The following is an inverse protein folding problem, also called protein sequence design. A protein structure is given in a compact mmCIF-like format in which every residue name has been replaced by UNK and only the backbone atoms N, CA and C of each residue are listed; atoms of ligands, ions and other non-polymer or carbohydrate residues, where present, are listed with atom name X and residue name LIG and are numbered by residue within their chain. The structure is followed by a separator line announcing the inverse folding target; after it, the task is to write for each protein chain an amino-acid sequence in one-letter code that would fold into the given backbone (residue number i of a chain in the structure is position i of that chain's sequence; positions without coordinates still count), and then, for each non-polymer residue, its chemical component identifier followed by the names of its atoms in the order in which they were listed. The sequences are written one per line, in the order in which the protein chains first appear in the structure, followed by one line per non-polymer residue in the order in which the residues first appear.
data_IF_788797839360
#
_entry.id   IF_788797839360
#
_cell.length_a   1.000
_cell.length_b   1.000
_cell.length_c   1.000
_cell.angle_alpha   90.00
_cell.angle_beta   90.00
_cell.angle_gamma   90.00
#
_symmetry.space_group_name_H-M   'P 1'
#
loop_
_entity.id
_entity.type
_entity.pdbx_description
1 polymer ?
#
# COMPACT_ATOMS: atom_id res chain seq x y z
N UNK A 1 31.01 13.02 -8.80
CA UNK A 1 30.18 13.63 -9.52
C UNK A 1 30.29 12.40 -10.66
N UNK A 2 29.51 11.45 -11.18
CA UNK A 2 29.73 10.75 -12.23
C UNK A 2 29.56 11.62 -13.56
N UNK A 3 29.76 11.00 -14.50
CA UNK A 3 29.91 12.29 -15.87
C UNK A 3 28.34 12.43 -16.22
N UNK A 4 28.33 13.12 -17.10
CA UNK A 4 26.85 13.59 -17.17
C UNK A 4 26.17 13.22 -18.19
N UNK A 5 26.79 11.88 -18.69
CA UNK A 5 26.50 10.94 -19.81
C UNK A 5 25.52 9.48 -19.24
N UNK A 6 26.11 9.47 -18.04
CA UNK A 6 25.38 8.24 -16.87
C UNK A 6 24.42 8.12 -16.14
N UNK A 7 23.86 9.45 -16.25
CA UNK A 7 22.22 9.94 -15.82
C UNK A 7 21.13 9.43 -16.72
N UNK A 8 20.31 8.40 -16.30
CA UNK A 8 19.52 7.89 -17.29
C UNK A 8 18.47 9.03 -17.46
N UNK A 9 18.21 9.15 -18.90
CA UNK A 9 17.50 9.66 -19.19
C UNK A 9 15.94 9.36 -18.82
N UNK A 10 15.01 10.34 -18.80
CA UNK A 10 13.36 10.18 -18.29
C UNK A 10 12.67 8.98 -19.52
N UNK A 11 13.52 9.18 -20.28
CA UNK A 11 13.22 8.66 -21.79
C UNK A 11 13.65 6.97 -21.87
N UNK A 12 14.34 6.67 -20.92
CA UNK A 12 14.92 5.12 -20.84
C UNK A 12 13.89 4.89 -20.06
N UNK A 13 12.76 4.76 -19.35
CA UNK A 13 11.61 4.51 -18.53
C UNK A 13 10.64 4.14 -19.63
N UNK A 14 10.33 2.55 -19.74
CA UNK A 14 9.09 2.24 -20.58
C UNK A 14 8.32 3.30 -20.54
N UNK A 15 7.19 3.86 -21.81
CA UNK A 15 6.18 4.06 -21.99
C UNK A 15 5.22 3.23 -21.32
N UNK A 16 4.40 3.34 -20.25
CA UNK A 16 3.13 2.14 -20.02
C UNK A 16 1.91 2.82 -20.46
N UNK A 17 1.84 3.68 -21.13
CA UNK A 17 0.13 4.64 -21.11
C UNK A 17 -0.74 4.00 -21.55
N UNK A 18 -0.73 2.79 -22.35
CA UNK A 18 -1.61 2.17 -23.01
C UNK A 18 -1.67 0.35 -22.33
N UNK A 19 -1.19 0.35 -20.87
CA UNK A 19 -1.28 -1.00 -20.75
C UNK A 19 -3.10 -0.89 -19.77
N UNK A 20 -4.09 -1.29 -20.70
CA UNK A 20 -5.50 -2.13 -20.44
C UNK A 20 -5.57 -3.36 -19.77
N UNK A 21 -6.06 -3.18 -18.11
CA UNK A 21 -6.06 -4.19 -17.67
C UNK A 21 -7.10 -5.22 -18.09
N UNK A 22 -6.79 -6.52 -18.26
CA UNK A 22 -8.16 -7.47 -18.62
C UNK A 22 -9.18 -7.45 -17.77
N UNK A 23 -10.26 -7.47 -18.73
CA UNK A 23 -11.68 -7.17 -18.12
C UNK A 23 -12.10 -5.56 -17.14
N UNK A 24 -11.22 -5.10 -17.68
CA UNK A 24 -11.50 -4.05 -16.54
C UNK A 24 -12.18 -3.66 -16.06
N UNK A 25 -13.57 -3.67 -17.11
CA UNK A 25 -15.04 -3.49 -16.25
C UNK A 25 -15.40 -4.09 -15.05
N UNK A 26 -14.50 -4.88 -14.61
CA UNK A 26 -14.46 -5.30 -13.20
C UNK A 26 -14.50 -4.82 -12.18
N UNK A 27 -13.49 -3.27 -12.94
CA UNK A 27 -13.67 -2.04 -11.40
C UNK A 27 -14.27 -1.06 -12.10
N UNK A 28 -15.25 -1.55 -13.26
CA UNK A 28 -16.53 -0.38 -13.66
C UNK A 28 -17.17 -0.28 -12.39
N UNK A 29 -17.97 1.10 -12.11
CA UNK A 29 -18.72 1.78 -11.14
C UNK A 29 -19.31 2.73 -12.14
N UNK A 30 -20.56 2.98 -11.01
CA UNK A 30 -21.56 3.94 -11.26
C UNK A 30 -20.90 5.22 -11.20
N UNK A 31 -20.51 6.43 -11.81
CA UNK A 31 -19.74 7.19 -11.11
C UNK A 31 -21.01 8.62 -11.83
N UNK A 32 -20.72 8.94 -10.89
CA UNK A 32 -22.79 9.99 -10.42
C UNK A 32 -22.32 11.24 -11.64
N UNK A 33 -22.41 11.76 -12.86
CA UNK A 33 -22.65 12.31 -13.37
C UNK A 33 -23.47 13.54 -13.36
N UNK A 34 -24.25 13.66 -12.89
CA UNK A 34 -25.00 14.48 -12.60
C UNK A 34 -25.81 15.09 -10.75
N UNK A 35 -25.89 15.58 -10.41
CA UNK A 35 -25.94 15.86 -8.73
C UNK A 35 -27.08 15.21 -8.42
N UNK A 36 -28.46 14.73 -8.98
CA UNK A 36 -29.10 13.74 -8.58
C UNK A 36 -28.32 12.38 -8.28
N UNK A 37 -27.69 12.15 -9.08
CA UNK A 37 -26.97 10.86 -8.90
C UNK A 37 -25.94 10.31 -7.67
N UNK A 38 -25.13 11.73 -7.80
CA UNK A 38 -24.34 12.06 -6.79
C UNK A 38 -24.97 12.34 -5.67
N UNK A 39 -25.99 12.94 -5.05
CA UNK A 39 -26.96 12.86 -3.99
C UNK A 39 -27.25 11.64 -3.69
N UNK A 40 -28.14 10.61 -4.88
CA UNK A 40 -28.09 9.33 -4.49
C UNK A 40 -27.30 8.40 -3.84
N UNK A 41 -25.97 8.65 -4.86
CA UNK A 41 -24.51 7.96 -4.26
C UNK A 41 -24.52 8.28 -2.82
N UNK A 42 -24.61 9.53 -2.33
CA UNK A 42 -23.95 9.95 -0.84
C UNK A 42 -24.89 9.81 0.52
N UNK A 43 -26.37 9.34 -0.55
CA UNK A 43 -27.19 8.83 0.65
C UNK A 43 -27.16 7.25 0.35
N UNK A 44 -26.43 6.39 -0.44
CA UNK A 44 -26.02 4.94 -0.28
C UNK A 44 -25.19 5.06 0.52
N UNK A 45 -24.20 5.72 0.60
CA UNK A 45 -22.99 5.69 1.62
C UNK A 45 -23.04 5.90 3.09
N UNK A 46 -23.67 7.18 3.33
CA UNK A 46 -24.03 7.21 4.64
C UNK A 46 -25.24 6.16 5.27
N UNK A 47 -25.93 5.66 4.44
CA UNK A 47 -26.43 4.63 5.05
C UNK A 47 -25.89 3.36 5.01
N UNK A 48 -24.94 2.90 4.31
CA UNK A 48 -24.18 1.55 4.57
C UNK A 48 -22.44 1.92 5.67
N UNK A 49 -22.36 3.44 5.45
CA UNK A 49 -21.43 4.44 6.77
C UNK A 49 -22.38 3.74 8.18
N UNK A 50 -23.41 4.24 8.15
CA UNK A 50 -24.56 3.76 9.73
C UNK A 50 -24.54 2.23 9.79
N UNK A 51 -24.81 1.44 9.07
CA UNK A 51 -24.64 -0.24 8.80
C UNK A 51 -24.00 -0.62 9.00
N UNK A 52 -22.86 -0.38 8.71
CA UNK A 52 -21.29 -0.46 9.16
C UNK A 52 -20.25 -0.32 10.55
N UNK A 53 -20.79 0.34 10.61
CA UNK A 53 -20.04 1.22 12.07
C UNK A 53 -19.59 -0.09 13.43
N UNK A 54 -20.18 -1.21 13.27
CA UNK A 54 -20.02 -2.28 14.49
C UNK A 54 -19.16 -3.00 13.63
N UNK A 55 -18.91 -3.08 11.96
CA UNK A 55 -18.06 -3.90 11.49
C UNK A 55 -16.38 -2.87 11.19
N UNK A 56 -16.77 -1.80 10.53
CA UNK A 56 -15.27 -0.81 10.37
C UNK A 56 -14.69 -0.89 11.96
N UNK A 57 -15.28 -0.30 12.91
CA UNK A 57 -14.75 0.02 14.15
C UNK A 57 -14.75 -1.60 14.91
N UNK A 58 -15.24 -2.38 14.41
CA UNK A 58 -14.86 -3.81 15.08
C UNK A 58 -13.39 -4.55 14.96
N UNK A 59 -12.70 -4.63 16.19
CA UNK A 59 -11.85 -5.73 16.10
C UNK A 59 -11.79 -7.27 15.65
N UNK A 60 -13.20 -7.74 15.42
CA UNK A 60 -13.33 -8.74 15.60
C UNK A 60 -14.37 -8.76 13.88
N UNK A 61 -13.24 -10.21 13.19
CA UNK A 61 -13.51 -10.57 11.71
C UNK A 61 -15.32 -10.89 11.89
N UNK A 62 -15.64 -11.19 10.47
CA UNK A 62 -17.18 -11.11 9.84
C UNK A 62 -16.88 -11.55 8.36
N UNK A 63 -18.08 -12.37 8.09
CA UNK A 63 -18.32 -13.17 7.44
C UNK A 63 -18.14 -12.67 5.77
N UNK A 64 -17.78 -12.91 4.55
CA UNK A 64 -17.74 -11.89 3.42
C UNK A 64 -18.32 -13.25 2.46
N UNK A 65 -18.70 -12.44 1.32
CA UNK A 65 -19.54 -13.50 0.52
C UNK A 65 -18.72 -13.38 -0.88
N UNK A 66 -18.03 -13.95 -1.58
CA UNK A 66 -17.53 -13.72 -2.70
C UNK A 66 -18.69 -13.65 -3.93
N UNK A 67 -18.71 -12.57 -4.42
CA UNK A 67 -19.46 -12.00 -5.63
C UNK A 67 -19.51 -12.25 -7.06
N UNK A 68 -18.14 -11.81 -7.25
CA UNK A 68 -17.10 -12.02 -8.43
C UNK A 68 -15.53 -12.06 -7.77
N UNK A 69 -15.22 -12.73 -9.13
CA UNK A 69 -13.71 -12.87 -8.83
C UNK A 69 -13.18 -11.94 -10.25
N UNK A 70 -11.84 -11.10 -10.35
CA UNK A 70 -10.93 -10.68 -11.45
C UNK A 70 -10.38 -12.04 -12.07
N UNK A 71 -10.73 -12.21 -13.39
CA UNK A 71 -10.17 -13.43 -13.77
C UNK A 71 -8.74 -12.36 -14.32
N UNK A 72 -7.84 -13.10 -13.89
CA UNK A 72 -6.10 -12.75 -14.20
C UNK A 72 -6.16 -14.11 -14.76
N UNK A 73 -5.81 -14.48 -16.23
CA UNK A 73 -5.41 -15.42 -16.69
C UNK A 73 -3.91 -16.00 -16.09
N UNK A 74 -3.59 -14.59 -16.19
CA UNK A 74 -1.66 -14.59 -15.73
C UNK A 74 -1.59 -14.35 -14.37
N UNK A 75 -1.47 -15.32 -13.29
CA UNK A 75 -0.71 -14.53 -12.18
C UNK A 75 0.79 -14.86 -12.24
N UNK A 76 1.72 -14.48 -11.89
CA UNK A 76 3.16 -14.62 -11.90
C UNK A 76 3.50 -15.78 -11.47
N UNK A 77 2.72 -16.41 -10.44
CA UNK A 77 2.37 -17.87 -9.79
C UNK A 77 2.63 -18.65 -10.55
N UNK A 78 1.48 -19.09 -11.52
CA UNK A 78 1.00 -19.73 -12.50
C UNK A 78 2.11 -20.30 -13.21
N UNK A 79 3.02 -19.21 -13.12
CA UNK A 79 4.39 -19.88 -14.09
C UNK A 79 5.67 -20.81 -13.56
N UNK A 80 5.22 -22.37 -13.97
CA UNK A 80 6.21 -23.25 -13.20
C UNK A 80 7.86 -23.68 -13.63
N UNK A 81 8.48 -23.63 -12.68
CA UNK A 81 8.69 -23.50 -11.43
C UNK A 81 8.95 -21.61 -11.15
N UNK A 82 8.57 -20.83 -9.87
CA UNK A 82 8.99 -19.77 -9.96
C UNK A 82 10.49 -19.79 -9.58
N UNK A 83 11.04 -18.50 -10.00
CA UNK A 83 12.58 -18.81 -9.95
C UNK A 83 13.08 -18.55 -7.98
N UNK A 84 13.85 -19.01 -8.17
CA UNK A 84 14.35 -19.23 -6.99
C UNK A 84 14.89 -18.26 -5.86
N UNK A 85 15.04 -17.39 -6.03
CA UNK A 85 15.14 -15.54 -5.63
C UNK A 85 13.90 -15.61 -5.12
N UNK A 86 12.28 -15.54 -5.33
CA UNK A 86 10.99 -15.41 -4.46
C UNK A 86 10.91 -16.16 -3.39
N UNK A 87 10.11 -15.92 -2.94
CA UNK A 87 8.84 -16.19 -1.50
C UNK A 87 8.36 -17.42 -2.40
N UNK A 88 8.13 -18.62 -1.58
CA UNK A 88 7.42 -19.56 -1.82
C UNK A 88 5.97 -19.30 -1.87
N UNK A 89 5.41 -19.15 -3.02
CA UNK A 89 3.89 -19.99 -3.48
C UNK A 89 3.13 -20.79 -2.20
N UNK A 90 2.08 -20.35 -1.55
CA UNK A 90 1.41 -21.37 -1.21
C UNK A 90 0.56 -22.43 -1.87
N UNK A 91 0.98 -23.46 -1.33
CA UNK A 91 0.23 -25.06 -2.26
C UNK A 91 -1.23 -25.14 -2.39
N UNK A 92 -1.82 -24.13 -1.70
CA UNK A 92 -3.44 -23.83 -2.06
C UNK A 92 -3.95 -23.14 -2.62
N UNK A 93 -2.82 -22.27 -3.57
CA UNK A 93 -3.03 -21.02 -4.43
C UNK A 93 -1.93 -21.89 -5.40
N UNK A 94 -1.30 -22.54 -5.63
CA UNK A 94 -0.58 -23.68 -7.33
C UNK A 94 -1.61 -24.70 -6.98
N UNK A 95 -2.81 -24.91 -6.19
CA UNK A 95 -3.87 -25.83 -6.68
C UNK A 95 -4.65 -25.30 -8.13
N UNK A 96 -4.83 -26.03 -8.79
CA UNK A 96 -5.85 -26.48 -10.32
C UNK A 96 -7.04 -25.43 -10.14
N UNK A 97 -7.15 -25.76 -8.68
CA UNK A 97 -8.90 -25.40 -8.47
C UNK A 97 -9.26 -23.63 -8.41
N UNK A 98 -7.71 -23.20 -8.10
CA UNK A 98 -7.33 -21.23 -8.16
C UNK A 98 -7.09 -21.15 -9.51
N UNK A 99 -6.87 -21.71 -9.99
CA UNK A 99 -6.96 -21.47 -11.62
C UNK A 99 -8.36 -21.17 -12.18
N UNK A 100 -9.20 -22.03 -11.84
CA UNK A 100 -10.20 -22.76 -12.45
C UNK A 100 -11.59 -21.60 -12.23
N UNK A 101 -11.71 -20.51 -13.05
CA UNK A 101 -13.25 -19.87 -13.58
C UNK A 101 -13.99 -20.44 -12.55
N UNK A 102 -14.50 -22.19 -12.25
CA UNK A 102 -15.72 -22.00 -11.78
C UNK A 102 -15.73 -22.54 -10.69
N UNK A 103 -14.08 -22.84 -10.08
CA UNK A 103 -13.93 -22.78 -8.64
C UNK A 103 -14.38 -21.88 -7.59
N UNK A 104 -15.46 -22.48 -6.50
CA UNK A 104 -15.70 -21.74 -5.60
C UNK A 104 -14.76 -21.08 -4.33
N UNK A 105 -14.14 -19.91 -4.67
CA UNK A 105 -13.60 -19.05 -4.02
C UNK A 105 -13.93 -18.53 -2.41
N UNK A 106 -13.44 -19.54 -1.28
CA UNK A 106 -13.84 -19.19 -0.09
C UNK A 106 -12.67 -18.32 0.78
N UNK A 107 -13.14 -17.00 1.33
CA UNK A 107 -12.35 -16.22 1.91
C UNK A 107 -13.15 -16.33 3.70
N UNK A 108 -11.55 -16.05 4.10
CA UNK A 108 -12.15 -16.47 5.58
C UNK A 108 -11.09 -14.93 6.42
N UNK A 109 -11.72 -13.85 6.97
CA UNK A 109 -11.38 -12.72 7.81
C UNK A 109 -10.99 -13.34 9.13
N UNK A 110 -9.67 -12.89 9.81
CA UNK A 110 -9.36 -13.52 10.96
C UNK A 110 -8.21 -12.74 11.98
N UNK A 111 -7.94 -11.61 11.77
CA UNK A 111 -7.11 -10.38 12.29
C UNK A 111 -6.54 -9.43 11.57
N UNK A 112 -7.46 -8.30 12.28
CA UNK A 112 -7.48 -7.54 12.18
C UNK A 112 -5.95 -6.80 11.56
N UNK A 113 -5.26 -5.99 10.82
CA UNK A 113 -3.68 -5.20 10.71
C UNK A 113 -4.23 -4.23 10.74
N UNK A 114 -5.67 -3.18 10.34
CA UNK A 114 -5.57 -1.85 9.52
C UNK A 114 -6.85 -1.69 9.69
N UNK A 115 -7.80 -1.34 10.56
CA UNK A 115 -9.48 -1.18 10.15
C UNK A 115 -9.93 0.63 11.16
N UNK A 116 -11.05 0.49 10.94
CA UNK A 116 -11.31 2.01 11.03
C UNK A 116 -11.67 2.93 10.04
N UNK A 117 -11.88 4.15 10.62
CA UNK A 117 -12.44 5.29 9.62
C UNK A 117 -11.13 6.71 10.30
N UNK A 118 -10.97 7.56 9.35
CA UNK A 118 -11.17 7.34 7.95
C UNK A 118 -9.93 6.90 7.56
N UNK A 119 -10.19 5.60 7.12
CA UNK A 119 -9.78 4.59 6.59
C UNK A 119 -9.86 4.29 4.74
N UNK A 120 -9.01 4.34 3.70
CA UNK A 120 -9.13 4.11 2.23
C UNK A 120 -9.21 2.98 2.40
N UNK A 121 -8.93 2.04 3.49
CA UNK A 121 -9.33 0.47 2.68
C UNK A 121 -9.03 -0.09 4.15
N UNK A 122 -9.51 -1.18 4.47
CA UNK A 122 -9.36 -1.80 5.58
C UNK A 122 -8.37 -3.04 4.97
N UNK A 123 -7.53 -3.23 6.13
CA UNK A 123 -6.33 -4.54 6.04
C UNK A 123 -6.78 -5.75 6.96
N UNK A 124 -6.97 -6.84 6.54
CA UNK A 124 -6.91 -8.05 7.46
C UNK A 124 -5.99 -9.13 7.24
N UNK A 125 -5.15 -10.07 8.35
CA UNK A 125 -5.31 -11.45 7.50
C UNK A 125 -6.45 -12.73 7.50
N UNK A 126 -6.02 -13.08 6.71
CA UNK A 126 -7.36 -14.18 6.27
C UNK A 126 -6.49 -15.44 5.59
N UNK A 127 -7.40 -16.54 5.29
CA UNK A 127 -7.26 -17.50 5.08
C UNK A 127 -8.18 -17.59 3.13
N UNK A 128 -7.82 -17.85 2.28
CA UNK A 128 -8.13 -18.13 0.82
C UNK A 128 -8.10 -19.36 0.30
N UNK A 129 -9.67 -19.81 0.32
CA UNK A 129 -9.35 -21.56 -0.49
C UNK A 129 -10.11 -22.01 -1.48
N UNK A 130 -9.86 -22.50 -2.34
CA UNK A 130 -10.47 -22.77 -3.32
C UNK A 130 -10.96 -24.14 -3.44
N UNK A 131 -12.58 -24.70 -3.46
CA UNK A 131 -12.86 -25.71 -3.95
C UNK A 131 -13.62 -26.05 -5.24
N UNK A 132 -13.45 -26.97 -6.06
CA UNK A 132 -14.27 -27.52 -7.05
C UNK A 132 -16.22 -27.00 -6.96
N UNK A 133 -16.16 -26.59 -8.46
CA UNK A 133 -17.95 -26.72 -8.08
C UNK A 133 -18.74 -27.68 -7.86
N UNK A 134 -18.50 -28.52 -8.05
CA UNK A 134 -19.01 -29.67 -8.04
C UNK A 134 -18.12 -30.69 -6.96
N UNK A 135 -19.10 -31.42 -5.83
CA UNK A 135 -18.24 -31.92 -4.83
C UNK A 135 -18.02 -33.45 -5.81
N UNK A 136 -17.48 -33.53 -6.51
CA UNK A 136 -16.65 -34.96 -6.14
C UNK A 136 -16.14 -35.34 -4.65
N UNK A 137 -16.74 -36.84 -4.65
CA UNK A 137 -16.51 -37.57 -3.43
C UNK A 137 -15.15 -38.08 -3.62
N UNK A 138 -14.40 -36.83 -3.29
CA UNK A 138 -13.23 -37.14 -3.21
C UNK A 138 -12.67 -37.77 -1.39
N UNK A 139 -12.45 -38.22 -1.06
CA UNK A 139 -11.57 -38.47 0.34
C UNK A 139 -10.80 -37.42 1.01
N UNK A 140 -11.48 -36.87 1.87
CA UNK A 140 -11.06 -35.45 2.17
C UNK A 140 -9.70 -35.52 3.05
N UNK A 141 -8.78 -34.78 1.95
CA UNK A 141 -7.47 -34.24 2.73
C UNK A 141 -8.37 -32.94 3.12
N UNK A 142 -8.41 -32.69 4.01
CA UNK A 142 -8.38 -30.87 4.17
C UNK A 142 -7.65 -29.95 4.05
N UNK A 143 -7.48 -29.39 2.46
CA UNK A 143 -6.45 -28.75 1.99
C UNK A 143 -7.24 -27.53 2.99
N UNK A 144 -5.63 -26.88 3.90
CA UNK A 144 -5.58 -26.15 4.90
C UNK A 144 -5.44 -24.81 3.71
N UNK A 145 -6.41 -23.34 3.99
CA UNK A 145 -5.93 -22.58 2.91
C UNK A 145 -4.97 -21.65 3.26
N UNK A 146 -4.95 -21.05 2.04
CA UNK A 146 -3.66 -20.06 1.81
C UNK A 146 -3.77 -19.04 2.97
N UNK A 147 -2.76 -19.24 3.90
CA UNK A 147 -2.51 -17.41 4.31
C UNK A 147 -2.73 -16.22 3.60
N UNK A 148 -3.42 -15.73 4.17
CA UNK A 148 -3.38 -14.19 2.99
C UNK A 148 -3.17 -12.85 4.07
N UNK A 149 -3.14 -11.71 2.91
CA UNK A 149 -3.77 -10.41 3.32
C UNK A 149 -4.70 -9.65 2.50
N UNK A 150 -5.51 -9.54 3.00
CA UNK A 150 -7.01 -8.77 2.67
C UNK A 150 -7.06 -7.54 2.31
N UNK A 151 -6.90 -6.78 1.61
CA UNK A 151 -6.82 -5.34 1.14
C UNK A 151 -8.75 -5.20 0.92
N UNK A 152 -9.37 -4.31 1.37
CA UNK A 152 -10.85 -4.43 1.46
C UNK A 152 -10.94 -2.63 0.91
N UNK A 153 -11.13 -2.45 -0.33
CA UNK A 153 -11.72 -1.11 -0.39
C UNK A 153 -13.11 -0.69 -0.78
N UNK A 154 -13.50 -0.16 0.76
CA UNK A 154 -14.89 -0.02 1.32
C UNK A 154 -15.13 1.73 1.06
N UNK A 155 -16.33 1.56 0.36
CA UNK A 155 -16.64 2.89 -0.37
C UNK A 155 -17.84 3.97 1.03
N UNK A 156 -18.12 3.52 1.52
CA UNK A 156 -18.74 4.04 3.07
C UNK A 156 -17.26 4.12 4.01
N UNK A 157 -16.35 3.24 3.87
CA UNK A 157 -15.20 4.00 5.04
C UNK A 157 -14.41 4.89 4.42
N UNK A 158 -14.82 5.93 2.97
CA UNK A 158 -14.09 7.05 2.78
C UNK A 158 -13.93 7.96 3.45
N UNK A 159 -13.32 8.92 3.32
CA UNK A 159 -14.21 10.65 3.81
C UNK A 159 -14.79 11.51 2.29
N UNK A 160 -15.59 12.39 3.09
CA UNK A 160 -16.66 12.84 2.19
C UNK A 160 -15.98 13.37 0.40
N UNK A 161 -16.49 13.36 -0.37
CA UNK A 161 -15.39 13.92 -1.67
C UNK A 161 -14.95 15.85 -0.94
N UNK A 162 -13.75 16.33 -1.38
CA UNK A 162 -13.39 17.43 -1.20
C UNK A 162 -14.10 17.74 -2.06
N UNK A 163 -14.02 17.87 -3.50
CA UNK A 163 -14.63 18.67 -4.60
C UNK A 163 -15.53 17.81 -5.29
N UNK A 164 -16.84 18.42 -5.94
CA UNK A 164 -17.48 17.73 -7.02
C UNK A 164 -17.59 19.00 -8.01
N UNK A 165 -17.22 18.32 -9.14
CA UNK A 165 -17.33 19.47 -10.35
C UNK A 165 -18.37 18.54 -11.52
N UNK A 166 -19.85 19.38 -11.70
CA UNK A 166 -20.81 18.37 -12.44
C UNK A 166 -21.13 18.26 -13.59
N UNK A 167 -19.55 18.89 -14.19
CA UNK A 167 -19.58 18.69 -15.83
C UNK A 167 -18.09 17.65 -15.86
N UNK A 168 -17.58 17.30 -15.07
CA UNK A 168 -16.06 16.54 -15.06
C UNK A 168 -16.53 15.42 -13.91
N UNK A 169 -17.75 14.94 -13.07
CA UNK A 169 -17.81 13.88 -12.72
C UNK A 169 -16.73 14.22 -10.82
N UNK A 170 -16.68 13.12 -10.31
CA UNK A 170 -15.88 13.29 -9.29
C UNK A 170 -14.40 12.94 -10.14
N UNK A 171 -14.21 13.04 -10.43
CA UNK A 171 -12.80 12.49 -11.22
C UNK A 171 -11.66 13.05 -11.23
N UNK A 172 -11.75 14.43 -11.15
CA UNK A 172 -11.25 15.11 -11.06
C UNK A 172 -10.73 16.46 -9.74
N UNK A 173 -11.66 15.55 -8.57
CA UNK A 173 -11.28 15.87 -7.47
C UNK A 173 -10.61 15.48 -6.45
N UNK A 174 -9.52 14.53 -6.86
CA UNK A 174 -8.60 13.86 -6.47
C UNK A 174 -9.36 13.02 -4.94
N UNK A 175 -10.33 12.31 -5.63
CA UNK A 175 -11.20 11.62 -4.52
C UNK A 175 -11.31 10.12 -5.13
N UNK A 176 -11.15 9.47 -4.75
CA UNK A 176 -9.64 7.93 -5.52
C UNK A 176 -11.41 6.85 -4.64
N UNK A 177 -12.08 6.55 -5.40
CA UNK A 177 -13.41 5.57 -5.20
C UNK A 177 -13.14 4.47 -5.09
N UNK A 178 -13.52 3.50 -3.87
CA UNK A 178 -13.01 2.11 -4.31
C UNK A 178 -12.63 1.44 -5.42
N UNK A 179 -13.10 1.82 -6.37
CA UNK A 179 -13.00 0.91 -7.33
C UNK A 179 -11.73 1.26 -8.01
N UNK A 180 -11.84 2.78 -8.21
CA UNK A 180 -10.46 3.47 -8.77
C UNK A 180 -9.35 2.71 -8.07
N UNK A 181 -9.39 2.75 -6.57
CA UNK A 181 -8.18 2.31 -5.99
C UNK A 181 -7.76 1.28 -6.08
N UNK A 182 -8.97 0.36 -6.28
CA UNK A 182 -8.52 -1.16 -6.63
C UNK A 182 -7.80 -1.47 -7.70
N UNK A 183 -8.49 -0.76 -8.74
CA UNK A 183 -7.97 -0.71 -10.41
C UNK A 183 -6.31 -0.46 -10.44
N UNK A 184 -6.07 0.86 -9.76
CA UNK A 184 -4.54 1.35 -9.22
C UNK A 184 -3.99 0.18 -9.00
N UNK A 185 -4.60 -0.34 -7.96
CA UNK A 185 -3.23 -1.55 -7.33
C UNK A 185 -3.51 -2.97 -8.57
N UNK A 186 -4.53 -2.92 -9.16
CA UNK A 186 -4.47 -4.44 -9.90
C UNK A 186 -3.74 -4.07 -10.99
N UNK A 187 -3.66 -2.88 -11.64
CA UNK A 187 -2.48 -2.43 -12.40
C UNK A 187 -0.77 -2.14 -12.19
N UNK A 188 -0.98 -1.78 -10.96
CA UNK A 188 0.70 -1.89 -10.57
C UNK A 188 0.47 -3.75 -10.31
N UNK A 189 0.20 -4.13 -9.70
CA UNK A 189 0.66 -5.41 -9.50
C UNK A 189 0.70 -6.26 -11.17
N UNK A 190 -0.81 -6.02 -11.95
CA UNK A 190 -0.07 -6.28 -13.23
C UNK A 190 1.00 -5.99 -13.84
N UNK A 191 1.62 -4.68 -14.01
CA UNK A 191 3.04 -3.80 -14.67
C UNK A 191 3.95 -5.31 -13.45
N UNK A 192 3.65 -4.55 -12.01
CA UNK A 192 5.36 -5.22 -11.44
C UNK A 192 4.77 -7.47 -11.24
N UNK A 193 4.81 -7.69 -12.41
CA UNK A 193 4.73 -9.18 -12.43
C UNK A 193 6.07 -9.81 -11.90
N UNK A 194 6.84 -9.35 -12.53
CA UNK A 194 8.83 -9.56 -12.28
C UNK A 194 8.93 -9.61 -10.94
N UNK A 195 8.22 -8.83 -10.21
CA UNK A 195 8.81 -8.25 -8.64
C UNK A 195 7.92 -8.77 -7.56
N UNK A 196 6.75 -9.46 -8.48
CA UNK A 196 5.74 -10.66 -7.27
C UNK A 196 6.30 -11.69 -6.67
N UNK A 197 6.23 -11.54 -5.14
CA UNK A 197 7.32 -12.67 -4.11
C UNK A 197 8.82 -12.32 -4.06
N UNK A 198 9.13 -11.06 -4.62
CA UNK A 198 10.60 -10.33 -4.05
C UNK A 198 10.52 -9.19 -3.43
N UNK A 199 9.95 -7.72 -4.28
CA UNK A 199 9.91 -6.80 -3.96
C UNK A 199 8.50 -6.19 -3.65
N UNK A 200 7.76 -7.07 -4.00
CA UNK A 200 6.29 -6.77 -3.60
C UNK A 200 5.72 -8.13 -3.35
N UNK A 201 4.70 -8.29 -2.53
CA UNK A 201 3.82 -9.48 -2.10
C UNK A 201 3.32 -10.79 -3.42
N UNK A 202 3.30 -11.63 -3.34
CA UNK A 202 2.45 -12.58 -4.44
C UNK A 202 0.65 -12.10 -4.46
N UNK A 203 0.24 -11.54 -6.04
CA UNK A 203 -1.08 -11.19 -5.86
C UNK A 203 -1.73 -12.60 -5.63
N UNK A 204 -2.91 -13.10 -5.08
CA UNK A 204 -3.79 -13.93 -5.47
C UNK A 204 -5.04 -13.71 -5.88
N UNK A 205 -5.12 -12.50 -6.14
CA UNK A 205 -6.05 -11.98 -7.45
C UNK A 205 -7.13 -11.01 -6.64
N UNK A 206 -8.11 -10.76 -7.26
CA UNK A 206 -8.87 -9.17 -7.06
C UNK A 206 -10.16 -9.76 -6.80
N UNK A 207 -11.18 -9.34 -6.21
CA UNK A 207 -12.64 -9.66 -5.15
C UNK A 207 -13.74 -9.10 -5.24
N UNK A 208 -14.91 -9.47 -5.56
CA UNK A 208 -15.98 -8.23 -5.24
C UNK A 208 -16.62 -9.09 -4.30
N UNK A 209 -16.76 -8.83 -3.41
CA UNK A 209 -17.12 -9.25 -1.71
C UNK A 209 -18.19 -8.11 -2.05
N UNK A 210 -19.44 -9.22 -1.31
CA UNK A 210 -20.65 -8.50 0.04
C UNK A 210 -20.44 -9.04 1.00
N UNK A 211 -20.55 -7.44 1.53
CA UNK A 211 -20.14 -7.42 3.55
C UNK A 211 -21.43 -7.84 4.29
N UNK A 212 -21.33 -7.81 5.67
CA UNK A 212 -22.98 -8.51 5.98
C UNK A 212 -24.04 -7.43 6.13
N UNK A 213 -23.35 -6.04 5.91
CA UNK A 213 -24.64 -5.28 5.51
C UNK A 213 -24.89 -4.74 4.03
N UNK A 214 -24.61 -5.67 3.54
CA UNK A 214 -25.17 -5.94 1.93
C UNK A 214 -23.93 -4.95 1.11
N UNK A 215 -23.09 -4.12 1.61
CA UNK A 215 -22.49 -3.02 0.69
C UNK A 215 -21.56 -4.63 -0.03
N UNK A 216 -21.42 -3.74 -1.03
CA UNK A 216 -20.23 -4.37 -1.84
C UNK A 216 -18.63 -3.53 -2.08
N UNK A 217 -17.85 -4.59 -1.68
CA UNK A 217 -16.62 -3.53 -1.63
C UNK A 217 -15.28 -4.48 -2.76
N UNK A 218 -14.35 -4.05 -3.40
CA UNK A 218 -13.51 -4.45 -3.99
C UNK A 218 -12.36 -5.13 -2.92
N UNK A 219 -11.48 -6.40 -3.34
CA UNK A 219 -10.51 -6.60 -2.36
C UNK A 219 -9.39 -7.32 -3.07
N UNK A 220 -8.75 -7.15 -2.65
CA UNK A 220 -7.32 -7.76 -3.11
C UNK A 220 -6.60 -8.82 -2.22
N UNK A 221 -6.77 -9.80 -2.73
CA UNK A 221 -5.95 -11.11 -1.51
C UNK A 221 -4.74 -10.83 -2.52
N UNK A 222 -3.50 -11.41 -1.27
CA UNK A 222 -2.38 -11.45 -1.42
C UNK A 222 -1.22 -11.91 -0.12
N UNK A 223 -0.06 -12.22 -0.57
CA UNK A 223 0.52 -12.67 0.24
C UNK A 223 0.85 -12.25 1.73
N UNK A 224 1.01 -13.08 2.65
CA UNK A 224 0.93 -12.49 4.11
C UNK A 224 2.59 -12.36 4.29
N UNK A 225 3.40 -11.52 4.13
CA UNK A 225 4.69 -11.76 4.17
C UNK A 225 5.31 -12.18 5.33
N UNK A 226 6.37 -12.63 5.85
CA UNK A 226 6.69 -12.32 7.11
C UNK A 226 7.65 -11.03 7.53
N UNK A 227 7.49 -10.79 8.61
CA UNK A 227 8.23 -9.33 8.86
C UNK A 227 7.58 -8.10 9.66
N UNK A 228 8.76 -7.51 10.38
CA UNK A 228 8.23 -6.22 10.97
C UNK A 228 7.33 -4.69 9.96
N UNK A 229 6.37 -4.51 10.44
CA UNK A 229 5.92 -3.22 9.29
C UNK A 229 7.04 -2.31 10.02
N UNK A 230 7.69 -1.30 9.07
CA UNK A 230 8.87 -0.46 8.68
C UNK A 230 8.46 0.92 9.94
N UNK A 231 6.97 0.99 10.31
CA UNK A 231 6.59 1.78 11.29
C UNK A 231 6.66 1.85 12.50
N UNK A 232 7.02 0.58 12.83
CA UNK A 232 7.80 0.30 14.36
C UNK A 232 9.09 0.32 14.67
N UNK A 233 9.79 0.72 13.26
CA UNK A 233 10.87 0.83 13.40
C UNK A 233 12.19 2.19 13.46
N UNK A 234 13.23 2.05 14.53
CA UNK A 234 14.02 3.23 14.79
C UNK A 234 15.07 3.14 15.42
N UNK A 235 15.88 4.15 14.32
CA UNK A 235 17.54 4.08 13.64
C UNK A 235 18.12 4.99 14.60
N UNK A 236 17.53 5.11 15.57
CA UNK A 236 18.09 6.77 15.97
C UNK A 236 19.84 6.78 15.93
N UNK A 237 20.28 5.80 16.97
CA UNK A 237 21.66 5.50 17.47
C UNK A 237 22.23 4.46 16.22
N UNK A 238 21.47 3.87 15.07
CA UNK A 238 22.01 3.17 14.33
C UNK A 238 23.33 3.36 13.23
N UNK A 239 24.16 2.57 13.62
CA UNK A 239 25.53 2.66 12.53
C UNK A 239 25.38 2.81 11.55
N UNK A 240 25.60 3.67 10.45
CA UNK A 240 25.81 3.50 8.96
C UNK A 240 25.86 2.26 8.27
N UNK A 241 26.74 1.38 8.63
CA UNK A 241 26.88 -0.22 8.49
C UNK A 241 25.77 -1.04 8.75
N UNK A 242 24.39 -0.33 9.33
CA UNK A 242 22.66 -0.83 9.63
C UNK A 242 21.83 -0.54 8.93
N UNK A 243 22.19 1.39 8.59
CA UNK A 243 21.08 2.23 8.13
C UNK A 243 21.41 2.20 6.68
N UNK A 244 22.65 2.21 6.06
CA UNK A 244 22.72 2.64 4.64
C UNK A 244 22.83 1.10 3.81
N UNK A 245 22.43 -0.10 3.81
CA UNK A 245 22.13 -1.52 3.39
C UNK A 245 20.06 -1.18 3.48
N UNK A 246 20.19 -0.75 4.46
CA UNK A 246 18.35 -0.97 4.44
C UNK A 246 18.01 0.25 3.60
N UNK A 247 18.68 2.01 3.92
CA UNK A 247 18.38 2.62 2.85
C UNK A 247 18.98 2.11 1.11
N UNK A 248 20.02 1.78 0.91
CA UNK A 248 19.87 0.63 -0.56
C UNK A 248 19.25 -0.27 -0.93
N UNK A 249 18.31 -1.12 0.11
CA UNK A 249 17.19 -1.88 -0.24
C UNK A 249 16.06 -0.80 -0.67
N UNK A 250 15.31 -0.36 0.14
CA UNK A 250 14.02 0.78 0.14
C UNK A 250 14.06 1.23 -1.56
N UNK A 251 16.04 1.97 -1.83
CA UNK A 251 15.87 2.60 -2.73
C UNK A 251 15.96 1.76 -4.49
N UNK A 252 16.43 0.97 -3.66
CA UNK A 252 16.80 -0.18 -4.97
C UNK A 252 15.10 -1.08 -5.40
N UNK A 253 14.76 -0.97 -4.36
CA UNK A 253 13.23 -1.43 -4.83
C UNK A 253 12.40 -0.41 -5.43
N UNK A 254 12.06 0.85 -4.62
CA UNK A 254 11.60 1.82 -5.59
C UNK A 254 12.08 2.26 -7.08
N UNK A 255 13.34 1.65 -7.65
CA UNK A 255 13.54 1.79 -8.81
C UNK A 255 13.61 0.61 -9.96
N UNK A 256 12.95 -0.37 -8.90
CA UNK A 256 12.55 -1.66 -9.77
C UNK A 256 11.13 -1.64 -10.13
N UNK A 257 10.22 -0.79 -9.16
CA UNK A 257 9.00 -0.48 -9.54
C UNK A 257 8.99 0.25 -10.68
N UNK A 258 10.00 1.62 -10.45
CA UNK A 258 9.62 2.64 -11.73
C UNK A 258 10.04 1.98 -13.17
N UNK A 259 11.17 0.86 -12.99
CA UNK A 259 11.52 0.11 -14.10
C UNK A 259 10.28 -0.89 -14.86
N UNK A 260 9.32 -1.14 -13.70
CA UNK A 260 8.03 -1.39 -14.31
C UNK A 260 7.17 -0.44 -14.77
N UNK A 261 7.45 0.98 -14.92
CA UNK A 261 6.47 1.94 -15.08
C UNK A 261 5.46 2.14 -14.38
N UNK A 262 5.69 1.60 -12.70
CA UNK A 262 5.07 2.04 -11.25
C UNK A 262 5.51 3.16 -10.87
N UNK A 263 5.24 4.17 -10.57
CA UNK A 263 5.25 4.97 -9.60
C UNK A 263 4.14 4.63 -8.15
N UNK A 264 4.83 4.61 -7.21
CA UNK A 264 4.01 3.85 -5.92
C UNK A 264 3.05 5.00 -5.69
N UNK A 265 3.36 6.26 -5.31
CA UNK A 265 2.29 7.42 -5.29
C UNK A 265 2.17 7.45 -3.69
N UNK A 266 2.55 6.79 -2.50
CA UNK A 266 2.41 6.94 -1.12
C UNK A 266 3.91 6.16 -0.38
N UNK A 267 5.13 6.46 -0.52
CA UNK A 267 6.17 5.85 -0.30
C UNK A 267 6.38 6.39 1.00
N UNK A 268 6.35 5.57 1.55
CA UNK A 268 6.09 5.89 3.52
C UNK A 268 6.92 4.55 3.93
N UNK A 269 7.37 4.59 5.21
CA UNK A 269 7.58 3.54 6.24
C UNK A 269 6.27 2.47 6.66
N UNK A 270 5.10 3.18 6.63
CA UNK A 270 3.52 2.60 7.02
C UNK A 270 3.57 1.45 5.58
N UNK A 271 4.26 1.52 4.62
CA UNK A 271 4.02 0.77 3.67
C UNK A 271 4.98 -0.43 2.84
N UNK A 272 5.77 -0.55 4.08
CA UNK A 272 6.87 -1.18 4.21
C UNK A 272 7.02 -2.18 5.19
N UNK A 273 7.59 -3.16 4.54
CA UNK A 273 7.95 -4.44 5.34
C UNK A 273 9.36 -4.84 5.22
N UNK A 274 9.71 -4.75 6.88
CA UNK A 274 11.57 -5.12 7.11
C UNK A 274 11.23 -7.06 7.36
N UNK A 275 11.93 -7.54 6.25
CA UNK A 275 11.81 -8.87 6.08
C UNK A 275 12.82 -9.34 7.22
N UNK A 276 12.23 -10.56 7.22
CA UNK A 276 13.44 -11.42 8.16
C UNK A 276 14.82 -11.36 7.98
N UNK A 277 16.05 -11.18 8.72
CA UNK A 277 17.30 -11.23 8.03
C UNK A 277 18.01 -12.34 7.01
N UNK A 278 17.35 -13.66 7.17
CA UNK A 278 17.50 -14.83 6.49
C UNK A 278 16.80 -14.56 5.12
N UNK A 279 16.02 -13.26 4.81
CA UNK A 279 15.33 -13.65 3.75
C UNK A 279 16.11 -12.78 2.52
N UNK A 280 15.94 -13.60 1.23
CA UNK A 280 17.02 -12.62 -0.06
C UNK A 280 16.29 -11.35 -0.56
N UNK A 281 15.64 -10.97 0.48
CA UNK A 281 15.38 -9.64 0.25
C UNK A 281 14.70 -8.50 1.35
N UNK A 282 15.45 -7.78 1.73
CA UNK A 282 15.02 -7.27 2.90
C UNK A 282 14.15 -5.98 3.11
N UNK A 283 13.22 -5.89 2.18
CA UNK A 283 12.32 -4.69 2.40
C UNK A 283 11.51 -4.97 1.23
N UNK A 284 9.81 -5.11 1.80
CA UNK A 284 8.94 -5.35 0.93
C UNK A 284 7.77 -4.35 0.69
N UNK A 285 7.81 -3.75 -0.43
CA UNK A 285 6.93 -2.19 -0.89
C UNK A 285 5.21 -3.38 -0.81
N UNK A 286 4.59 -2.87 -0.22
CA UNK A 286 3.12 -2.87 -0.13
C UNK A 286 2.25 -1.56 -0.49
N UNK A 287 0.86 -1.80 -0.22
CA UNK A 287 -0.37 -0.37 -0.76
C UNK A 287 0.40 -0.09 -2.00
N UNK A 288 -0.49 -0.19 -3.18
CA UNK A 288 -0.22 0.86 -4.35
C UNK A 288 -1.72 1.14 -4.88
N UNK A 289 -2.80 1.32 -3.71
CA UNK A 289 -3.90 2.17 -4.23
C UNK A 289 -3.37 3.78 -4.71
N UNK A 290 -2.80 3.90 -4.85
CA UNK A 290 -2.67 5.41 -5.60
C UNK A 290 -0.95 5.42 -6.01
N UNK A 291 -0.95 4.14 -7.10
CA UNK A 291 0.04 3.72 -7.76
C UNK A 291 -0.40 4.48 -9.55
N UNK A 292 0.61 5.10 -9.48
CA UNK A 292 0.41 5.98 -10.84
C UNK A 292 1.42 5.42 -12.02
N UNK A 293 1.08 5.41 -13.48
CA UNK A 293 2.01 5.06 -14.51
C UNK A 293 3.04 6.01 -14.54
N UNK A 294 4.73 5.53 -14.64
CA UNK A 294 5.39 6.80 -15.21
C UNK A 294 4.89 6.69 -16.89
N UNK A 295 4.87 8.01 -17.19
CA UNK A 295 4.57 8.64 -18.84
C UNK A 295 5.69 8.89 -18.56
N UNK A 296 6.46 8.91 -20.37
CA UNK A 296 7.46 9.76 -20.75
C UNK A 296 7.01 11.11 -21.57
N UNK A 297 5.47 10.92 -21.93
CA UNK A 297 4.88 12.01 -23.04
C UNK A 297 4.91 13.41 -22.87
N UNK A 298 5.66 14.30 -24.20
CA UNK A 298 6.03 15.21 -24.02
C UNK A 298 5.46 16.48 -23.54
N UNK A 299 4.15 16.35 -23.23
CA UNK A 299 3.50 17.70 -22.72
C UNK A 299 3.07 17.40 -21.17
N UNK A 300 2.82 16.89 -20.74
CA UNK A 300 3.02 16.86 -19.34
C UNK A 300 3.78 16.56 -18.05
N UNK A 301 5.05 16.45 -18.94
CA UNK A 301 5.93 16.01 -18.14
C UNK A 301 6.26 16.41 -16.76
N UNK A 302 6.16 17.69 -16.32
CA UNK A 302 5.87 18.53 -15.21
C UNK A 302 5.11 17.33 -14.13
N UNK A 303 4.15 17.06 -14.36
CA UNK A 303 3.47 15.98 -13.18
C UNK A 303 3.62 14.81 -12.56
N UNK A 304 4.41 14.68 -13.44
CA UNK A 304 4.78 12.92 -13.52
C UNK A 304 6.44 12.92 -12.72
N UNK A 305 7.28 14.14 -13.33
CA UNK A 305 7.87 14.32 -12.40
C UNK A 305 8.08 14.86 -11.54
N UNK A 306 7.15 15.38 -11.11
CA UNK A 306 6.82 15.53 -9.42
C UNK A 306 6.65 14.52 -8.35
N UNK A 307 5.34 13.42 -9.03
CA UNK A 307 5.35 12.15 -9.04
C UNK A 307 6.15 11.40 -8.32
N UNK A 308 7.42 11.05 -9.16
CA UNK A 308 8.48 10.88 -9.21
C UNK A 308 9.61 11.06 -8.19
N UNK A 309 9.59 12.54 -8.14
CA UNK A 309 10.29 13.14 -6.82
C UNK A 309 9.60 13.24 -5.64
N UNK A 310 8.50 13.09 -5.79
CA UNK A 310 7.38 12.48 -4.60
C UNK A 310 7.96 11.28 -4.23
N UNK A 311 8.06 10.30 -4.41
CA UNK A 311 8.16 8.86 -4.05
C UNK A 311 9.71 8.30 -4.17
N UNK A 312 10.85 9.31 -3.96
CA UNK A 312 12.22 9.65 -3.73
C UNK A 312 12.45 10.27 -2.80
N UNK A 313 11.64 11.36 -2.58
CA UNK A 313 11.20 12.07 -1.13
C UNK A 313 11.19 11.29 0.10
N UNK A 314 9.97 10.30 -0.47
CA UNK A 314 9.34 9.09 0.45
C UNK A 314 10.24 8.33 0.98
N UNK A 315 11.37 8.30 0.44
CA UNK A 315 12.29 7.69 1.19
C UNK A 315 13.12 8.13 2.16
N UNK A 316 13.49 9.42 1.80
CA UNK A 316 13.86 10.47 2.66
C UNK A 316 13.60 10.43 4.01
N UNK A 317 12.34 10.95 3.57
CA UNK A 317 10.72 10.87 4.74
C UNK A 317 10.88 9.83 5.34
N UNK A 318 10.83 8.59 4.67
CA UNK A 318 10.76 7.13 5.70
C UNK A 318 11.97 7.05 6.54
N UNK A 319 13.02 7.67 6.04
CA UNK A 319 14.80 7.16 6.93
C UNK A 319 14.65 8.03 8.15
N UNK A 320 14.08 9.47 7.74
CA UNK A 320 14.22 10.13 8.97
C UNK A 320 13.09 10.10 9.74
N UNK A 321 11.95 9.70 9.95
CA UNK A 321 10.23 9.04 10.90
C UNK A 321 10.92 8.22 11.19
N UNK A 322 11.98 7.05 10.67
CA UNK A 322 12.92 6.31 12.07
C UNK A 322 14.15 6.50 12.31
N UNK A 323 13.67 8.04 12.68
CA UNK A 323 15.05 8.58 13.13
C UNK A 323 16.22 8.92 13.14
N UNK A 324 16.56 8.10 11.68
CA UNK A 324 18.04 8.42 11.16
C UNK A 324 18.17 10.07 10.67
N UNK A 325 19.25 10.54 11.11
CA UNK A 325 19.59 11.85 11.02
C UNK A 325 19.97 12.60 9.80
N UNK A 326 19.67 13.63 9.25
CA UNK A 326 19.64 14.16 8.05
C UNK A 326 21.30 13.68 7.56
N UNK A 327 21.91 14.73 8.30
CA UNK A 327 23.26 14.67 7.55
C UNK A 327 23.59 12.68 7.62
N UNK A 328 23.34 12.06 7.90
CA UNK A 328 23.71 10.67 7.95
C UNK A 328 22.92 10.07 6.47
N UNK A 329 21.95 10.59 5.65
CA UNK A 329 21.21 10.14 4.70
C UNK A 329 21.80 10.66 3.84
N UNK A 330 22.31 12.37 4.53
CA UNK A 330 23.03 13.38 3.26
C UNK A 330 24.32 12.38 2.89
N UNK A 331 25.27 11.75 3.54
CA UNK A 331 26.64 11.17 3.49
C UNK A 331 26.43 10.05 2.64
N UNK A 332 25.05 9.48 3.13
CA UNK A 332 24.29 8.07 1.88
C UNK A 332 24.67 8.41 0.73
N UNK A 333 23.90 9.18 0.41
CA UNK A 333 23.44 9.87 -0.75
C UNK A 333 24.81 10.39 -1.72
N UNK A 334 25.30 10.98 -0.97
CA UNK A 334 27.03 11.49 -1.45
C UNK A 334 27.87 10.18 -1.97
N UNK A 335 28.17 9.54 -0.26
CA UNK A 335 28.65 8.37 -1.22
C UNK A 335 28.61 7.28 -2.01
N UNK A 336 27.05 6.84 -2.34
CA UNK A 336 26.36 6.32 -3.34
C UNK A 336 26.34 6.95 -4.83
N UNK A 337 26.73 8.25 -4.83
CA UNK A 337 26.49 9.05 -5.80
C UNK A 337 28.16 9.45 -6.29
N UNK A 338 28.89 9.10 -5.69
CA UNK A 338 30.49 9.28 -5.66
C UNK A 338 31.15 7.51 -5.63
N UNK A 339 30.17 5.98 -5.75
CA UNK A 339 30.45 4.84 -5.84
C UNK A 339 30.75 4.78 -7.22
N UNK A 340 31.90 3.93 -7.93
CA UNK A 340 32.64 3.34 -9.11
C UNK A 340 32.27 2.12 -9.40
N UNK A 341 31.48 0.83 -9.83
CA UNK A 341 30.50 1.89 -11.02
C UNK A 341 29.20 1.62 -9.54
N UNK A 342 28.49 3.19 -9.75
CA UNK A 342 27.47 3.81 -9.12
C UNK A 342 26.48 2.84 -9.05
N UNK A 343 25.37 2.77 -7.81
CA UNK A 343 24.45 1.45 -7.51
C UNK A 343 23.25 2.39 -8.76
N UNK A 344 22.67 1.53 -9.66
CA UNK A 344 21.70 2.05 -10.93
C UNK A 344 19.97 2.92 -10.44
N UNK A 345 19.89 2.75 -8.86
CA UNK A 345 18.70 3.71 -8.69
C UNK A 345 19.38 5.17 -8.11
N UNK A 346 20.92 4.60 -7.87
CA UNK A 346 20.92 6.52 -7.75
C UNK A 346 21.28 7.20 -8.64
N UNK A 347 20.67 6.83 -10.14
CA UNK A 347 20.00 7.68 -11.05
C UNK A 347 18.76 8.51 -11.10
N UNK A 348 17.92 8.12 -10.43
CA UNK A 348 16.58 8.53 -9.88
C UNK A 348 16.84 9.85 -9.05
N UNK A 349 17.85 9.99 -7.80
CA UNK A 349 17.97 11.29 -7.47
C UNK A 349 18.85 12.23 -7.99
N UNK A 350 19.72 11.38 -8.60
CA UNK A 350 20.53 12.55 -9.93
C UNK A 350 19.25 13.23 -10.57
N UNK A 351 18.46 12.29 -11.24
CA UNK A 351 17.08 12.91 -11.59
C UNK A 351 16.12 14.03 -10.90
N UNK A 352 15.79 13.82 -9.84
CA UNK A 352 15.60 14.70 -8.71
C UNK A 352 16.06 16.35 -8.61
N UNK A 353 17.48 15.64 -8.42
CA UNK A 353 18.67 17.22 -8.78
C UNK A 353 18.83 17.97 -9.63
N UNK A 354 18.48 17.22 -11.04
CA UNK A 354 18.53 17.96 -12.39
C UNK A 354 16.80 18.80 -12.52
N UNK A 355 16.06 18.11 -11.70
CA UNK A 355 14.98 18.41 -12.75
C UNK A 355 14.40 19.87 -11.21
N UNK A 356 15.05 19.36 -9.58
CA UNK A 356 14.48 20.63 -8.62
C UNK A 356 15.66 20.88 -8.27
N UNK A 357 16.53 21.70 -8.75
CA UNK A 357 17.91 21.77 -8.19
C UNK A 357 17.98 22.36 -6.19
N UNK A 358 18.81 21.37 -5.93
CA UNK A 358 18.76 21.15 -4.22
C UNK A 358 17.51 20.93 -3.50
N UNK A 359 17.40 19.75 -4.43
CA UNK A 359 16.04 19.41 -3.52
C UNK A 359 16.17 18.62 -2.32
N UNK A 360 16.85 17.98 -2.25
CA UNK A 360 17.48 17.26 -0.62
C UNK A 360 17.32 18.22 0.32
N UNK A 361 18.22 19.43 0.16
CA UNK A 361 18.22 20.51 0.91
C UNK A 361 17.33 20.84 1.60
N UNK A 362 16.00 21.68 0.42
CA UNK A 362 14.69 21.78 0.15
C UNK A 362 13.87 21.21 1.43
N UNK A 363 13.95 19.71 1.14
CA UNK A 363 13.16 18.81 1.78
C UNK A 363 13.97 18.44 3.47
N UNK A 364 15.18 18.79 3.25
CA UNK A 364 15.67 18.50 4.64
C UNK A 364 15.37 19.70 5.46
N UNK A 365 15.14 20.94 4.78
CA UNK A 365 14.45 21.98 6.00
C UNK A 365 13.02 22.15 6.46
N UNK A 366 12.64 20.96 5.23
CA UNK A 366 11.10 21.20 5.58
C UNK A 366 11.06 20.19 6.33
N UNK A 367 11.48 18.83 6.42
CA UNK A 367 11.48 17.79 7.78
C UNK A 367 12.52 18.54 8.87
N UNK A 368 13.07 19.12 8.99
CA UNK A 368 14.30 19.94 9.81
C UNK A 368 12.33 20.72 10.98
N UNK A 369 12.01 21.55 10.30
CA UNK A 369 10.78 22.61 10.36
C UNK A 369 9.74 21.38 11.14
N UNK A 370 9.34 20.45 10.59
CA UNK A 370 7.87 19.46 11.11
C UNK A 370 8.54 18.80 12.41
N UNK A 371 9.75 18.54 12.75
CA UNK A 371 10.03 17.95 14.08
C UNK A 371 10.41 19.03 15.00
N UNK A 372 10.50 20.48 14.70
CA UNK A 372 10.09 21.58 15.90
C UNK A 372 8.84 21.60 16.01
N UNK A 373 8.02 21.71 14.99
CA UNK A 373 6.73 21.91 15.21
C UNK A 373 5.82 20.88 16.23
N UNK A 374 6.04 20.08 15.98
CA UNK A 374 6.06 18.01 17.10
C UNK A 374 5.91 18.01 18.24
N UNK A 375 7.78 19.02 18.64
CA UNK A 375 8.18 19.20 19.94
C UNK A 375 7.39 19.96 20.73
N UNK A 376 7.08 21.40 19.70
CA UNK A 376 6.11 22.72 20.71
C UNK A 376 4.64 22.21 21.00
N UNK A 377 4.21 21.16 20.28
CA UNK A 377 2.61 20.75 20.29
C UNK A 377 2.97 19.06 21.36
N UNK A 378 3.82 18.85 21.37
CA UNK A 378 4.06 17.98 22.77
C UNK A 378 4.10 18.54 24.08
N UNK A 379 5.22 19.90 23.95
CA UNK A 379 5.67 20.86 25.28
C UNK A 379 4.21 20.93 25.86
N UNK A 380 3.43 22.03 24.74
CA UNK A 380 2.10 22.20 25.09
C UNK A 380 0.74 21.55 25.77
N UNK A 381 0.56 20.10 24.87
CA UNK A 381 -0.05 19.17 25.45
C UNK A 381 0.46 18.76 27.29
N UNK A 382 1.56 18.59 27.43
CA UNK A 382 2.17 18.26 28.76
C UNK A 382 1.92 19.60 29.79
N UNK A 383 2.00 20.65 29.42
CA UNK A 383 2.04 21.58 29.85
C UNK A 383 0.72 22.13 30.61
N UNK A 384 -0.25 21.20 29.63
CA UNK A 384 -1.93 21.68 29.98
C UNK A 384 -3.00 19.97 30.46
N UNK A 385 -1.75 19.56 31.00
CA UNK A 385 -2.66 18.11 31.92
C UNK A 385 -3.15 19.17 33.07
N UNK A 386 -4.22 19.11 33.56
CA UNK A 386 -4.14 19.37 35.07
C UNK A 386 -4.12 18.41 35.83
N UNK A 387 -2.86 18.37 36.77
CA UNK A 387 -3.06 17.49 38.04
C UNK A 387 -3.95 17.20 38.84
N UNK A 388 -5.48 16.33 38.03
CA UNK A 388 -6.06 15.60 38.71
C UNK A 388 -5.93 15.29 39.99
N UNK A 389 -4.99 15.38 41.24
CA UNK A 389 -4.96 14.47 42.33
C UNK A 389 -6.02 14.44 42.90
N UNK A 390 -6.63 12.80 42.68
CA UNK A 390 -7.85 12.05 43.14
C UNK A 390 -7.34 12.34 44.91
N UNK A 391 -7.87 13.01 45.59
CA UNK A 391 -8.64 12.17 47.04
C UNK A 391 -9.72 11.46 47.15
N UNK A 392 -9.54 10.30 47.04
CA UNK A 392 -10.01 9.35 47.10
C UNK A 392 -10.03 9.25 48.93
N UNK A 393 -11.57 9.40 49.27
CA UNK A 393 -11.80 9.61 50.90
C UNK A 393 -12.50 8.46 51.02
N UNK A 394 -11.42 7.32 52.19
CA UNK A 394 -11.93 6.47 52.93
C UNK A 394 -13.48 6.47 53.29
N UNK A 395 -14.24 5.93 52.36
CA UNK A 395 -15.46 5.16 53.07
C UNK A 395 -15.32 4.39 53.77
N UNK A 396 -15.90 3.93 55.24
CA UNK A 396 -16.15 2.55 56.14
C UNK A 396 -17.61 2.41 55.79
N UNK A 397 -17.62 1.05 55.80
CA UNK A 397 -19.00 0.39 55.86
C UNK A 397 -19.57 0.28 57.37
N UNK A 398 -20.37 0.99 57.89
CA UNK A 398 -21.62 0.83 58.61
C UNK A 398 -22.04 -0.18 59.11
N UNK A 399 -22.16 -1.13 59.21
CA UNK A 399 -22.36 -2.17 59.45
C UNK A 399 -23.98 -1.44 60.35
N UNK A 400 -25.31 -1.61 60.91
CA UNK A 400 -26.33 -1.95 61.64
C UNK A 400 -27.25 -2.82 61.28
N UNK A 401 -27.53 -3.77 62.38
CA UNK A 401 -28.76 -4.61 62.54
C UNK A 401 -29.73 -3.23 63.03
#
# INVERSE_FOLDING_TARGET
MAAPSDIPNIDDFPDITSFDLPNDTFFAWDDPHDDVALNAYLDKRHRHGEASREYLLGDKPYPVEVVARWHAFNFPWSDTPPPADRRPVPAAVLDSAFANPHSIITITLTHPINTGIPASSQVWQGTIHASPASPRVTSSTETLGAPTVLKLFVESALGPPWQFAPDRGLDQGFWPFSGKQARAEARAYACMRALQGKEVPWSYGFYCLRLPYGELAYAHAMELVPGEPMRSVCLRDAPPALVWPLADAMAACLHSLTLCGVLQGDVDKRNMILAPPDAAQSVVFVDFNLAGPVRVCSTDRGVEIVMLINDIGGIVRALREMEVPLPLIGAWLEDRGRAVPSPPWIGLFLLADQAVPNWYEALSVTLANADHQCCHETQRTAENVPYRHNQQQKEKPRSSS
#
